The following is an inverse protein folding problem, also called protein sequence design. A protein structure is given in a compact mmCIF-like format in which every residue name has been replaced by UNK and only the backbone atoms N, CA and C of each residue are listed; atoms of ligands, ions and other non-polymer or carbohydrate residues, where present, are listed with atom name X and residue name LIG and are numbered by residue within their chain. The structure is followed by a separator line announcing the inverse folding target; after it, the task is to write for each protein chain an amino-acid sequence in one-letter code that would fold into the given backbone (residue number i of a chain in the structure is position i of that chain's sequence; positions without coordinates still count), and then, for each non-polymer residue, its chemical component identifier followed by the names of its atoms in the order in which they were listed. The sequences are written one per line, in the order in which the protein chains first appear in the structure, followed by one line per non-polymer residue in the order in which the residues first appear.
data_IF_797925112717
#
_entry.id   IF_797925112717
#
_cell.length_a   1.000
_cell.length_b   1.000
_cell.length_c   1.000
_cell.angle_alpha   90.00
_cell.angle_beta   90.00
_cell.angle_gamma   90.00
#
_symmetry.space_group_name_H-M   'P 1'
#
loop_
_entity.id
_entity.type
_entity.pdbx_description
1 polymer ?
#
# COMPACT_ATOMS: atom_id res chain seq x y z
N UNK A 1 0.83 4.48 11.86
CA UNK A 1 2.53 4.60 11.64
C UNK A 1 2.90 6.07 10.95
N UNK A 2 2.03 6.80 10.05
CA UNK A 2 2.17 8.28 9.45
C UNK A 2 3.04 8.86 10.27
N UNK A 3 2.10 8.80 11.41
CA UNK A 3 2.93 9.71 12.57
C UNK A 3 4.63 9.42 12.50
N UNK A 4 4.97 7.72 12.53
CA UNK A 4 6.96 7.75 12.62
C UNK A 4 6.98 8.20 11.21
N UNK A 5 6.46 8.17 10.19
CA UNK A 5 6.72 8.38 8.91
C UNK A 5 7.37 9.92 8.75
N UNK A 6 6.16 10.79 9.65
CA UNK A 6 6.30 11.92 9.47
C UNK A 6 7.76 12.38 10.51
N UNK A 7 7.95 11.44 11.71
CA UNK A 7 9.04 12.27 12.43
C UNK A 7 10.67 11.50 11.48
N UNK A 8 10.49 10.42 11.53
CA UNK A 8 11.84 10.08 10.52
C UNK A 8 11.81 11.13 9.38
N UNK A 9 10.48 11.90 8.84
CA UNK A 9 10.95 12.97 7.08
C UNK A 9 10.84 11.89 5.93
N UNK A 10 10.57 10.55 6.29
CA UNK A 10 10.18 10.10 4.90
C UNK A 10 8.93 10.51 4.19
N UNK A 11 9.21 10.35 3.14
CA UNK A 11 7.99 11.02 2.29
C UNK A 11 7.23 9.64 2.20
N UNK A 12 5.99 9.89 2.04
CA UNK A 12 4.91 8.72 2.01
C UNK A 12 3.43 9.61 1.36
N UNK A 13 2.67 8.22 0.50
CA UNK A 13 1.31 8.33 0.34
C UNK A 13 0.49 7.47 0.80
N UNK A 14 -0.83 7.86 1.19
CA UNK A 14 -1.62 6.53 2.34
C UNK A 14 -2.49 6.70 1.11
N UNK A 15 -3.48 5.39 1.37
CA UNK A 15 -4.70 4.86 0.78
C UNK A 15 -4.61 6.02 -1.39
N UNK A 16 -3.67 4.76 -1.58
CA UNK A 16 -3.07 5.39 -3.44
C UNK A 16 -4.09 4.16 -4.01
N UNK A 17 -5.44 5.18 -4.71
CA UNK A 17 -5.26 3.92 -6.05
C UNK A 17 -4.67 3.58 -7.03
N UNK A 18 -4.69 2.50 -6.90
CA UNK A 18 -3.95 1.98 -8.52
C UNK A 18 -4.60 0.96 -9.14
N UNK A 19 -4.57 1.39 -10.33
CA UNK A 19 -5.39 0.55 -11.46
C UNK A 19 -4.50 -0.94 -11.80
N UNK A 20 -5.24 -2.08 -11.04
CA UNK A 20 -5.30 -3.35 -11.33
C UNK A 20 -5.53 -4.01 -12.88
N UNK A 21 -4.07 -3.98 -13.56
CA UNK A 21 -4.52 -4.50 -14.97
C UNK A 21 -3.78 -5.92 -15.03
N UNK A 22 -4.69 -6.73 -15.61
CA UNK A 22 -3.64 -7.88 -16.14
C UNK A 22 -4.23 -7.89 -17.55
N UNK A 23 -2.94 -8.14 -18.44
CA UNK A 23 -3.15 -7.75 -19.95
C UNK A 23 -3.93 -6.84 -20.39
N UNK A 24 -5.23 -7.52 -20.94
CA UNK A 24 -6.25 -6.25 -21.80
C UNK A 24 -7.54 -6.18 -20.27
N UNK A 25 -7.34 -6.59 -19.17
CA UNK A 25 -8.41 -6.87 -18.43
C UNK A 25 -8.35 -5.93 -16.85
N UNK A 26 -8.85 -5.17 -16.79
CA UNK A 26 -9.25 -4.14 -15.67
C UNK A 26 -9.85 -4.80 -14.54
N UNK A 27 -8.56 -5.66 -13.84
CA UNK A 27 -9.50 -6.74 -12.98
C UNK A 27 -9.74 -5.81 -11.80
N UNK A 28 -9.32 -4.85 -11.10
CA UNK A 28 -10.45 -3.70 -10.12
C UNK A 28 -9.41 -2.57 -9.79
N UNK A 29 -9.90 -1.41 -9.01
CA UNK A 29 -9.77 -0.52 -8.36
C UNK A 29 -8.85 -1.15 -6.81
N UNK A 30 -7.77 -1.05 -7.04
CA UNK A 30 -6.80 -1.59 -6.03
C UNK A 30 -6.45 -0.40 -4.93
N UNK A 31 -6.36 -0.31 -3.66
CA UNK A 31 -5.73 0.84 -2.72
C UNK A 31 -4.91 0.33 -2.22
N UNK A 32 -3.85 0.93 -1.96
CA UNK A 32 -2.32 0.73 -1.36
C UNK A 32 -3.03 1.55 -0.01
N UNK A 33 -2.24 0.93 1.22
CA UNK A 33 -2.36 1.39 2.56
C UNK A 33 -1.45 2.82 2.31
N UNK A 34 -0.08 2.28 1.64
CA UNK A 34 1.05 3.10 1.84
C UNK A 34 2.01 3.08 0.84
N UNK A 35 2.41 4.11 -0.11
CA UNK A 35 3.27 3.76 -0.69
C UNK A 35 4.85 5.03 -0.25
N UNK A 36 6.02 4.34 0.42
CA UNK A 36 7.06 4.59 0.78
C UNK A 36 8.14 5.29 0.01
N UNK A 37 8.60 6.78 0.19
CA UNK A 37 9.71 6.89 -0.82
C UNK A 37 9.41 6.73 -2.70
N UNK A 38 8.48 5.93 -2.97
CA UNK A 38 8.01 5.41 -4.33
C UNK A 38 9.03 4.52 -4.25
N UNK A 39 9.06 3.83 -3.51
CA UNK A 39 10.20 2.56 -3.62
C UNK A 39 9.68 1.28 -2.81
N UNK A 40 8.80 1.85 -1.64
CA UNK A 40 8.63 0.40 -0.87
C UNK A 40 6.60 0.30 -0.37
N UNK A 41 5.89 -0.40 -1.37
CA UNK A 41 4.50 -0.62 -0.35
C UNK A 41 4.49 -1.20 0.58
N UNK A 42 3.66 -0.98 1.45
CA UNK A 42 3.20 -1.25 2.67
C UNK A 42 1.89 -1.57 3.09
N UNK A 43 1.46 -2.60 3.05
CA UNK A 43 -0.14 -3.08 3.34
C UNK A 43 -0.19 -3.61 4.78
N UNK A 44 -1.25 -3.28 5.34
CA UNK A 44 -1.42 -3.76 6.69
C UNK A 44 -2.70 -4.92 6.47
N UNK A 45 -1.83 -6.32 6.19
CA UNK A 45 -3.48 -7.16 6.79
C UNK A 45 -3.86 -7.38 8.02
N UNK A 46 -5.23 -7.79 8.40
CA UNK A 46 -5.35 -8.35 9.58
C UNK A 46 -6.01 -9.56 9.58
N UNK A 47 -5.35 -10.71 9.67
CA UNK A 47 -5.79 -12.39 9.73
C UNK A 47 -6.21 -12.87 11.07
N UNK A 48 -7.36 -13.69 11.91
CA UNK A 48 -7.46 -14.34 13.27
C UNK A 48 -6.14 -15.31 13.00
N UNK A 49 -5.70 -15.68 12.04
CA UNK A 49 -4.94 -16.91 11.46
C UNK A 49 -3.63 -16.66 10.63
N UNK A 50 -2.31 -16.90 11.03
CA UNK A 50 -1.13 -16.71 10.24
C UNK A 50 -0.77 -18.08 9.51
N UNK A 51 -1.37 -17.44 7.56
CA UNK A 51 -1.45 -18.62 6.88
C UNK A 51 0.48 -18.34 6.40
N UNK A 52 1.07 -19.70 6.81
CA UNK A 52 2.36 -19.50 6.45
C UNK A 52 2.63 -20.26 5.12
#
# INVERSE_FOLDING_TARGET
MALKFKKEKLKFKEQIQVPLEFEEEKIERYFLDFLIENKIVLEIKVSPQFYY
#
